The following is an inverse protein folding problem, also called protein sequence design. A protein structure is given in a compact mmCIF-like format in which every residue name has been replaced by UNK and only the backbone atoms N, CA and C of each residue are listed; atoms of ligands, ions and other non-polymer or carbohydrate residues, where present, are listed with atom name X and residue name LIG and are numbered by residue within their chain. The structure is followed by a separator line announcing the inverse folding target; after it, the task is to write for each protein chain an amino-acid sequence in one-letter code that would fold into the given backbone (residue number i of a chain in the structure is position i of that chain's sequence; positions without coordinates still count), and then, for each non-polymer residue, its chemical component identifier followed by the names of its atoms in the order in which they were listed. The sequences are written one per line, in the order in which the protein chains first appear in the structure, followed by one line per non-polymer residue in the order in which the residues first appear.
data_IF_105957593578
#
_entry.id   IF_105957593578
#
_cell.length_a   1.000
_cell.length_b   1.000
_cell.length_c   1.000
_cell.angle_alpha   90.00
_cell.angle_beta   90.00
_cell.angle_gamma   90.00
#
_symmetry.space_group_name_H-M   'P 1'
#
loop_
_entity.id
_entity.type
_entity.pdbx_description
1 polymer ?
#
# COMPACT_ATOMS: atom_id res chain seq x y z
N UNK A 1 -15.13 -19.69 25.35
CA UNK A 1 -13.90 -19.31 24.64
C UNK A 1 -14.52 -20.36 23.45
N UNK A 2 -14.27 -19.31 22.10
CA UNK A 2 -14.99 -19.96 20.99
C UNK A 2 -13.81 -20.81 20.10
N UNK A 3 -14.47 -21.78 19.72
CA UNK A 3 -13.79 -22.69 18.87
C UNK A 3 -12.81 -22.68 17.52
N UNK A 4 -11.72 -23.02 17.92
CA UNK A 4 -10.92 -21.97 16.52
C UNK A 4 -11.55 -22.81 15.28
N UNK A 5 -11.81 -21.96 14.16
CA UNK A 5 -11.65 -22.73 13.48
C UNK A 5 -11.05 -22.34 11.84
N UNK A 6 -10.69 -23.53 11.46
CA UNK A 6 -9.58 -23.22 10.75
C UNK A 6 -10.31 -23.34 8.98
N UNK A 7 -9.14 -22.46 8.58
CA UNK A 7 -10.08 -21.55 7.20
C UNK A 7 -9.47 -23.04 6.10
N UNK A 8 -8.82 -23.93 6.55
CA UNK A 8 -8.47 -25.15 5.50
C UNK A 8 -9.47 -26.07 5.57
N UNK A 9 -10.13 -26.30 6.72
CA UNK A 9 -11.40 -26.98 6.88
C UNK A 9 -12.59 -26.35 5.80
N UNK A 10 -12.75 -25.37 5.34
CA UNK A 10 -13.94 -24.51 4.95
C UNK A 10 -14.06 -24.86 3.35
N UNK A 11 -12.24 -25.58 2.69
CA UNK A 11 -12.33 -25.67 1.22
C UNK A 11 -13.00 -26.87 1.12
N UNK A 12 -14.22 -26.62 0.09
CA UNK A 12 -14.93 -27.59 -0.09
C UNK A 12 -13.67 -29.38 -0.73
N UNK A 13 -14.18 -30.79 -0.23
CA UNK A 13 -13.51 -31.99 -0.25
C UNK A 13 -13.29 -32.01 -2.51
N UNK A 14 -14.28 -31.54 -2.66
CA UNK A 14 -13.89 -31.70 -4.46
C UNK A 14 -12.96 -30.40 -4.94
N UNK A 15 -12.42 -29.70 -4.02
CA UNK A 15 -11.44 -28.53 -4.46
C UNK A 15 -10.25 -29.06 -3.96
N UNK A 16 -10.13 -30.24 -3.05
CA UNK A 16 -9.04 -30.49 -2.55
C UNK A 16 -7.90 -31.29 -3.96
N UNK A 17 -6.80 -30.97 -3.90
CA UNK A 17 -5.53 -31.62 -4.84
C UNK A 17 -5.54 -33.44 -4.70
N UNK A 18 -5.64 -33.73 -3.66
CA UNK A 18 -5.42 -35.04 -3.33
C UNK A 18 -5.51 -35.06 -1.85
N UNK A 19 -6.25 -36.47 -0.98
CA UNK A 19 -6.25 -36.56 0.18
C UNK A 19 -6.10 -38.26 0.49
N UNK A 20 -5.92 -38.30 1.94
CA UNK A 20 -5.86 -39.65 2.74
C UNK A 20 -7.02 -39.81 4.08
N UNK A 21 -6.85 -40.73 4.56
CA UNK A 21 -7.90 -40.97 5.73
C UNK A 21 -7.41 -39.50 6.60
N UNK A 22 -6.46 -38.93 7.00
CA UNK A 22 -5.80 -38.32 7.88
C UNK A 22 -5.45 -36.90 7.79
N UNK A 23 -5.42 -36.46 6.49
CA UNK A 23 -4.77 -35.13 5.68
C UNK A 23 -5.66 -35.30 3.95
N UNK A 24 -5.29 -33.92 3.56
CA UNK A 24 -5.64 -33.32 2.32
C UNK A 24 -5.11 -32.31 2.08
N UNK A 25 -4.94 -32.05 0.81
CA UNK A 25 -3.96 -31.04 -0.05
C UNK A 25 -4.69 -29.96 -0.72
N UNK A 26 -4.58 -28.85 -0.79
CA UNK A 26 -5.51 -27.26 -1.36
C UNK A 26 -4.34 -26.74 -1.77
N UNK A 27 -5.08 -25.91 -2.97
CA UNK A 27 -4.00 -25.32 -3.40
C UNK A 27 -4.19 -23.81 -2.28
N UNK A 28 -2.87 -23.22 -2.07
CA UNK A 28 -3.12 -21.79 -1.23
C UNK A 28 -3.69 -21.26 -1.76
N UNK A 29 -4.53 -19.82 -0.99
CA UNK A 29 -4.96 -18.69 -1.39
C UNK A 29 -4.40 -17.79 -2.00
N UNK A 30 -2.70 -17.13 -0.80
CA UNK A 30 -2.03 -16.60 -1.36
C UNK A 30 -0.68 -17.08 -2.03
N UNK A 31 -0.66 -17.91 -3.14
CA UNK A 31 0.37 -18.96 -3.83
C UNK A 31 1.88 -17.82 -4.12
N UNK A 32 2.58 -18.16 -3.22
CA UNK A 32 4.12 -17.55 -3.81
C UNK A 32 4.58 -17.73 -5.45
N UNK A 33 4.32 -19.15 -5.20
CA UNK A 33 4.44 -19.46 -6.58
C UNK A 33 3.07 -20.32 -7.95
N UNK A 34 3.48 -20.29 -9.40
CA UNK A 34 2.16 -21.09 -9.96
C UNK A 34 2.46 -22.33 -9.06
N UNK A 35 1.14 -23.03 -8.81
CA UNK A 35 0.93 -24.19 -8.36
C UNK A 35 1.33 -24.69 -6.82
N UNK A 36 1.48 -23.10 -6.10
CA UNK A 36 1.88 -23.30 -4.73
C UNK A 36 0.25 -23.83 -3.65
N UNK A 37 0.73 -25.27 -2.92
CA UNK A 37 -0.06 -26.14 -2.11
C UNK A 37 0.03 -26.20 -0.34
N UNK A 38 -1.42 -26.09 0.07
CA UNK A 38 -0.55 -26.39 1.26
C UNK A 38 -1.20 -27.81 1.66
N UNK A 39 -0.66 -28.72 2.62
CA UNK A 39 -0.99 -29.91 3.10
C UNK A 39 -1.03 -30.05 4.28
N UNK A 40 -2.53 -30.61 5.31
CA UNK A 40 -2.79 -30.01 6.31
C UNK A 40 -3.63 -31.10 7.02
N UNK A 41 -3.94 -31.75 8.33
CA UNK A 41 -4.55 -32.59 8.67
C UNK A 41 -5.86 -32.19 8.61
N UNK A 42 -6.70 -33.43 8.79
CA UNK A 42 -8.49 -33.46 9.10
C UNK A 42 -8.82 -32.99 10.43
N UNK A 43 -8.00 -33.28 11.41
CA UNK A 43 -8.08 -32.79 12.69
C UNK A 43 -7.52 -31.26 12.76
N UNK A 44 -7.60 -30.60 13.42
CA UNK A 44 -7.40 -29.22 13.98
C UNK A 44 -6.24 -29.82 14.53
N UNK A 45 -4.75 -29.70 14.42
CA UNK A 45 -3.77 -29.76 15.19
C UNK A 45 -3.24 -28.58 15.28
N UNK A 46 -2.29 -28.11 15.86
CA UNK A 46 -1.67 -26.77 16.07
C UNK A 46 -0.48 -26.57 15.42
N UNK A 47 0.64 -27.34 15.52
CA UNK A 47 2.22 -27.61 15.08
C UNK A 47 2.54 -28.94 14.37
N UNK A 48 2.95 -28.73 13.95
CA UNK A 48 3.67 -29.98 13.75
C UNK A 48 4.30 -31.20 14.68
N UNK A 49 4.55 -30.37 15.71
CA UNK A 49 4.97 -31.10 16.87
C UNK A 49 4.05 -31.79 17.51
N UNK A 50 2.60 -31.03 17.56
CA UNK A 50 1.54 -31.83 18.31
C UNK A 50 0.71 -32.95 17.16
N UNK A 51 1.28 -33.01 16.08
CA UNK A 51 0.42 -34.02 15.49
C UNK A 51 1.12 -35.55 16.01
N UNK A 52 0.15 -36.42 15.60
CA UNK A 52 0.94 -37.83 16.57
C UNK A 52 1.55 -38.39 15.01
N UNK A 53 1.88 -39.66 14.96
CA UNK A 53 3.28 -40.32 14.17
C UNK A 53 2.48 -40.51 13.04
N UNK A 54 1.52 -41.14 12.88
CA UNK A 54 0.13 -41.35 11.93
C UNK A 54 0.12 -39.91 10.89
N UNK A 55 -0.49 -38.73 11.65
CA UNK A 55 -0.51 -37.97 11.09
C UNK A 55 0.56 -37.26 10.40
N UNK A 56 1.67 -37.32 10.58
CA UNK A 56 3.25 -36.77 10.05
C UNK A 56 3.42 -37.61 8.77
N UNK A 57 3.10 -39.25 9.10
CA UNK A 57 3.49 -40.23 8.63
C UNK A 57 2.35 -39.26 7.01
N UNK A 58 0.86 -38.95 7.35
CA UNK A 58 -0.24 -39.14 6.23
C UNK A 58 0.30 -37.65 5.64
N UNK A 59 0.80 -36.82 6.15
CA UNK A 59 1.12 -35.58 5.43
C UNK A 59 2.44 -35.85 4.34
N UNK A 60 3.15 -36.39 5.13
CA UNK A 60 4.22 -36.19 4.81
C UNK A 60 3.98 -37.75 3.19
N UNK A 61 3.26 -38.49 3.05
CA UNK A 61 2.94 -39.23 2.31
C UNK A 61 1.73 -38.13 0.73
N UNK A 62 1.29 -37.50 1.10
CA UNK A 62 0.77 -36.44 0.40
C UNK A 62 1.35 -35.54 -0.30
N UNK A 63 2.75 -35.00 0.54
CA UNK A 63 3.69 -33.96 -0.10
C UNK A 63 4.31 -34.90 -1.59
N UNK A 64 4.50 -35.86 -1.12
CA UNK A 64 5.02 -36.75 -2.30
C UNK A 64 3.98 -36.94 -3.39
N UNK A 65 2.86 -37.77 -3.02
CA UNK A 65 1.67 -37.22 -4.27
C UNK A 65 1.32 -35.91 -4.87
N UNK A 66 1.13 -34.82 -4.13
CA UNK A 66 1.28 -33.15 -4.35
C UNK A 66 1.90 -33.32 -5.43
N UNK A 67 3.01 -33.26 -5.18
CA UNK A 67 4.56 -33.61 -6.01
C UNK A 67 4.06 -33.57 -7.49
N UNK A 68 3.67 -35.09 -7.60
CA UNK A 68 3.65 -36.07 -9.08
C UNK A 68 2.63 -35.59 -9.40
N UNK A 69 1.42 -35.15 -8.78
CA UNK A 69 0.47 -34.44 -9.59
C UNK A 69 0.18 -32.98 -9.95
N UNK A 70 1.20 -31.96 -9.34
CA UNK A 70 1.86 -31.12 -9.89
C UNK A 70 2.61 -30.98 -11.11
N UNK A 71 3.56 -31.61 -10.76
CA UNK A 71 4.51 -32.82 -12.21
C UNK A 71 3.55 -32.57 -13.41
N UNK A 72 2.12 -33.07 -13.12
CA UNK A 72 1.62 -33.74 -14.73
C UNK A 72 1.05 -32.81 -14.98
N UNK A 73 0.25 -31.90 -13.89
CA UNK A 73 -1.22 -31.14 -14.30
C UNK A 73 -0.63 -29.41 -14.69
N UNK A 74 0.58 -29.21 -14.65
CA UNK A 74 1.37 -27.50 -14.77
C UNK A 74 2.42 -27.97 -15.76
N UNK A 75 1.90 -26.53 -16.75
CA UNK A 75 2.58 -26.13 -18.04
C UNK A 75 2.86 -24.72 -17.70
N UNK A 76 4.13 -24.66 -17.70
CA UNK A 76 5.56 -25.56 -17.73
C UNK A 76 5.31 -26.21 -16.70
N UNK A 77 5.82 -27.15 -16.76
CA UNK A 77 6.49 -28.20 -15.66
C UNK A 77 7.43 -27.55 -14.48
N UNK A 78 7.44 -28.21 -13.30
CA UNK A 78 8.15 -27.57 -12.10
C UNK A 78 9.66 -28.19 -12.41
N UNK A 79 10.32 -26.98 -12.53
CA UNK A 79 12.39 -27.42 -12.15
C UNK A 79 12.51 -27.64 -10.68
N UNK A 80 11.60 -27.31 -9.78
CA UNK A 80 12.11 -27.71 -8.47
C UNK A 80 11.08 -27.67 -7.68
N UNK A 81 11.36 -27.83 -6.06
CA UNK A 81 10.16 -27.49 -5.08
C UNK A 81 10.99 -27.19 -4.21
N UNK A 82 10.56 -26.16 -3.44
CA UNK A 82 10.69 -25.82 -1.71
C UNK A 82 9.17 -26.72 -1.18
N UNK A 83 9.68 -27.44 0.28
CA UNK A 83 9.09 -27.83 1.01
C UNK A 83 9.32 -27.87 2.28
N UNK A 84 8.33 -27.28 3.06
CA UNK A 84 8.63 -26.42 4.66
C UNK A 84 7.04 -26.16 5.48
N UNK A 85 7.43 -26.16 6.60
CA UNK A 85 6.15 -25.82 7.57
C UNK A 85 6.59 -24.47 8.54
N UNK A 86 6.22 -23.81 9.13
CA UNK A 86 6.64 -23.40 10.08
C UNK A 86 5.55 -23.50 11.42
N UNK A 87 6.41 -23.76 12.50
CA UNK A 87 5.48 -23.91 13.85
C UNK A 87 6.09 -23.22 15.11
N UNK A 88 4.60 -22.68 15.06
CA UNK A 88 4.40 -21.81 16.25
C UNK A 88 5.07 -20.10 15.82
N UNK A 89 4.31 -19.21 16.62
CA UNK A 89 4.08 -17.81 15.89
C UNK A 89 5.31 -17.30 15.56
N UNK A 90 6.69 -17.83 16.42
CA UNK A 90 8.05 -17.39 16.69
C UNK A 90 8.81 -17.48 15.15
N UNK A 91 8.68 -18.62 14.34
CA UNK A 91 8.48 -19.43 13.45
C UNK A 91 7.39 -18.55 12.44
N UNK A 92 6.86 -17.75 12.10
CA UNK A 92 5.92 -16.98 11.51
C UNK A 92 4.62 -18.12 11.15
N UNK A 93 3.66 -19.11 11.90
CA UNK A 93 3.24 -19.74 11.68
C UNK A 93 1.61 -18.37 12.26
N UNK A 94 0.92 -18.39 11.35
CA UNK A 94 -0.48 -17.44 11.31
C UNK A 94 -1.59 -18.50 11.59
N UNK A 95 -1.63 -19.73 10.65
CA UNK A 95 -3.16 -19.87 10.95
C UNK A 95 -2.44 -21.45 11.99
N UNK A 96 -3.11 -21.59 13.10
CA UNK A 96 -3.36 -22.68 14.55
C UNK A 96 -3.47 -23.25 13.81
N UNK A 97 -3.39 -24.52 12.82
CA UNK A 97 -3.51 -25.61 12.17
C UNK A 97 -2.14 -25.89 11.51
N UNK A 98 -1.78 -27.17 11.63
CA UNK A 98 -0.18 -27.79 10.74
C UNK A 98 -0.64 -27.51 9.45
N UNK A 99 0.31 -27.06 8.56
CA UNK A 99 0.12 -26.85 7.44
C UNK A 99 1.70 -26.86 6.43
N UNK A 100 2.09 -28.18 5.41
CA UNK A 100 3.27 -27.97 5.14
C UNK A 100 2.88 -27.12 3.45
N UNK A 101 3.89 -26.44 3.60
CA UNK A 101 3.85 -25.42 1.89
C UNK A 101 4.78 -26.43 1.05
N UNK A 102 4.06 -27.13 -0.29
CA UNK A 102 4.39 -27.24 -0.83
C UNK A 102 4.55 -26.61 -2.16
N UNK A 103 6.13 -25.65 -2.51
CA UNK A 103 6.11 -24.66 -3.29
C UNK A 103 6.79 -25.00 -4.78
N UNK A 104 5.88 -25.13 -5.94
CA UNK A 104 6.85 -25.07 -6.83
C UNK A 104 7.99 -24.16 -7.71
N UNK A 105 8.98 -24.34 -7.99
CA UNK A 105 10.17 -23.74 -8.40
C UNK A 105 10.53 -23.85 -10.23
N UNK A 106 10.68 -22.83 -10.57
CA UNK A 106 10.78 -22.62 -12.01
C UNK A 106 11.76 -21.98 -12.54
N UNK A 107 12.83 -22.02 -13.25
CA UNK A 107 13.80 -21.54 -13.44
C UNK A 107 13.60 -19.82 -13.85
N UNK A 108 14.60 -19.06 -13.23
CA UNK A 108 14.30 -18.00 -13.25
C UNK A 108 13.28 -16.71 -12.40
N UNK A 109 12.50 -17.92 -11.54
CA UNK A 109 11.59 -17.50 -10.74
C UNK A 109 12.42 -16.37 -9.27
N UNK A 110 13.35 -16.83 -9.08
CA UNK A 110 14.06 -15.71 -8.45
C UNK A 110 15.64 -15.56 -8.87
N UNK A 111 16.57 -14.69 -8.71
CA UNK A 111 17.97 -14.26 -9.03
C UNK A 111 19.09 -15.17 -8.80
N UNK A 112 19.00 -15.45 -7.71
CA UNK A 112 20.14 -16.87 -6.91
C UNK A 112 18.74 -18.04 -5.81
N UNK A 113 18.56 -19.29 -6.40
CA UNK A 113 18.01 -19.88 -5.39
C UNK A 113 18.06 -20.46 -4.73
N UNK A 114 20.02 -20.24 -4.03
CA UNK A 114 21.01 -20.97 -3.24
C UNK A 114 20.72 -20.79 -1.98
N UNK A 115 20.52 -21.52 -0.91
CA UNK A 115 20.12 -21.41 0.10
C UNK A 115 18.54 -21.38 0.67
N UNK A 116 17.90 -21.74 -0.64
CA UNK A 116 16.46 -21.94 -0.50
C UNK A 116 16.00 -21.89 1.03
N UNK A 117 15.55 -23.25 2.11
CA UNK A 117 14.99 -22.82 3.12
C UNK A 117 15.74 -22.01 4.62
N UNK A 118 17.25 -21.87 3.68
CA UNK A 118 18.04 -20.69 5.09
C UNK A 118 17.34 -19.68 4.49
N UNK A 119 16.47 -19.23 3.81
CA UNK A 119 16.32 -18.00 3.74
C UNK A 119 15.17 -17.64 4.19
N UNK A 120 14.83 -18.27 5.09
CA UNK A 120 13.88 -17.68 6.74
C UNK A 120 14.78 -16.96 7.17
N UNK A 121 15.71 -16.62 7.67
CA UNK A 121 16.37 -15.50 8.16
C UNK A 121 17.65 -14.89 6.65
N UNK A 122 16.86 -13.84 6.06
CA UNK A 122 17.11 -13.75 4.49
C UNK A 122 18.97 -13.31 4.56
N UNK A 123 19.38 -12.42 5.39
CA UNK A 123 21.09 -12.73 5.75
C UNK A 123 21.62 -13.99 5.74
N UNK A 124 20.80 -14.92 6.19
CA UNK A 124 21.70 -16.05 6.59
C UNK A 124 21.45 -16.91 4.66
N UNK A 125 20.80 -16.66 4.13
CA UNK A 125 20.57 -18.02 3.04
C UNK A 125 21.30 -18.36 2.34
N UNK A 126 22.31 -17.26 1.53
CA UNK A 126 23.22 -17.90 0.09
C UNK A 126 24.39 -18.02 1.47
N UNK A 127 25.04 -19.32 2.09
CA UNK A 127 26.20 -19.79 2.63
C UNK A 127 27.30 -19.95 1.45
N UNK A 128 26.97 -19.56 0.67
CA UNK A 128 28.87 -19.99 -0.54
C UNK A 128 28.96 -18.47 -0.75
N UNK A 129 27.58 -17.62 -0.76
CA UNK A 129 28.41 -15.99 -0.51
C UNK A 129 29.48 -16.00 1.03
N UNK A 130 30.44 -15.98 0.88
CA UNK A 130 31.56 -15.85 1.67
C UNK A 130 31.15 -14.70 2.78
N UNK A 131 31.52 -15.83 4.01
CA UNK A 131 30.33 -14.66 5.35
C UNK A 131 30.86 -13.72 5.09
N UNK A 132 29.79 -11.90 5.13
CA UNK A 132 30.60 -11.50 5.45
C UNK A 132 31.27 -11.40 6.40
N UNK A 133 32.74 -10.94 6.31
CA UNK A 133 33.79 -11.04 7.30
C UNK A 133 33.28 -10.13 8.66
N UNK A 134 33.21 -10.94 9.99
CA UNK A 134 32.88 -9.72 10.74
C UNK A 134 34.17 -9.04 10.94
N UNK A 135 34.06 -8.26 9.87
CA UNK A 135 35.22 -6.75 10.03
C UNK A 135 33.79 -5.51 10.65
N UNK A 136 33.99 -5.24 11.69
CA UNK A 136 33.34 -3.74 12.24
C UNK A 136 32.50 -3.37 11.55
N UNK A 137 31.32 -2.73 11.65
CA UNK A 137 30.69 -1.74 11.02
C UNK A 137 30.65 -1.75 9.59
N UNK A 138 30.47 -1.67 8.80
CA UNK A 138 30.55 -1.87 7.36
C UNK A 138 29.29 -1.32 7.03
N UNK A 139 29.23 0.24 6.73
CA UNK A 139 27.96 0.75 6.62
C UNK A 139 27.79 0.28 4.95
N UNK A 140 26.94 -0.54 4.37
CA UNK A 140 26.40 -0.93 3.26
C UNK A 140 25.65 0.32 2.60
N UNK A 141 26.51 0.47 1.75
CA UNK A 141 25.38 1.89 1.05
C UNK A 141 25.59 1.20 -0.54
N UNK A 142 24.40 1.14 -0.80
CA UNK A 142 23.53 1.11 -2.17
C UNK A 142 23.24 2.07 -3.28
N UNK A 143 23.40 2.53 -4.24
CA UNK A 143 22.74 3.33 -5.16
C UNK A 143 21.43 2.78 -5.81
N UNK A 144 20.71 3.64 -5.91
CA UNK A 144 19.57 3.15 -6.43
C UNK A 144 19.37 4.62 -7.14
N UNK A 145 19.80 3.92 -8.25
CA UNK A 145 19.61 5.13 -9.86
C UNK A 145 18.17 5.35 -10.60
N UNK A 146 16.89 4.43 -10.09
CA UNK A 146 15.83 4.47 -10.75
C UNK A 146 15.60 3.58 -12.00
N UNK A 147 14.84 4.36 -13.05
CA UNK A 147 14.82 3.23 -14.61
C UNK A 147 16.28 3.17 -14.88
N UNK A 148 16.58 1.81 -15.71
CA UNK A 148 15.59 0.51 -15.80
C UNK A 148 15.32 -0.12 -14.63
N UNK A 149 16.40 -0.36 -13.99
CA UNK A 149 16.72 -1.38 -13.26
C UNK A 149 17.05 -1.22 -11.37
N UNK A 150 16.78 0.01 -10.78
CA UNK A 150 16.72 0.29 -9.16
C UNK A 150 16.05 1.63 -9.03
N UNK A 151 14.63 0.82 -8.95
CA UNK A 151 13.68 2.26 -8.58
C UNK A 151 13.97 2.01 -7.09
N UNK A 152 13.73 3.10 -6.40
CA UNK A 152 14.03 3.22 -5.31
C UNK A 152 12.97 2.86 -4.33
N UNK A 153 11.28 2.91 -4.62
CA UNK A 153 10.21 2.03 -4.12
C UNK A 153 10.82 0.30 -3.68
N UNK A 154 11.20 0.03 -4.78
CA UNK A 154 11.64 -1.61 -4.54
C UNK A 154 12.34 -2.13 -3.61
N UNK A 155 13.46 -1.26 -3.46
CA UNK A 155 14.61 -1.11 -2.36
C UNK A 155 13.98 -0.59 -0.86
N UNK A 156 13.08 0.35 -1.05
CA UNK A 156 12.37 0.56 0.67
C UNK A 156 11.19 0.19 1.27
N UNK A 157 10.20 0.05 0.29
CA UNK A 157 8.90 -0.46 0.54
C UNK A 157 8.60 -1.30 1.16
N UNK A 158 9.34 -2.47 1.00
CA UNK A 158 8.90 -3.60 2.87
C UNK A 158 9.75 -2.95 4.47
N UNK A 159 10.30 -1.98 3.64
CA UNK A 159 11.51 -1.65 5.39
C UNK A 159 10.19 -0.55 5.90
N UNK A 160 9.78 0.00 4.83
CA UNK A 160 8.66 1.00 5.20
C UNK A 160 7.43 0.36 5.99
N UNK A 161 7.30 -0.59 5.31
CA UNK A 161 6.21 -1.64 5.55
C UNK A 161 6.50 -2.27 7.01
N UNK A 162 7.46 -2.69 7.39
CA UNK A 162 7.62 -3.10 9.22
C UNK A 162 8.50 -2.22 9.97
N UNK A 163 8.38 -0.69 9.46
CA UNK A 163 8.82 0.14 10.51
C UNK A 163 8.23 0.04 11.83
N UNK A 164 9.21 0.59 12.15
CA UNK A 164 8.88 0.90 14.04
C UNK A 164 8.67 2.58 14.10
N UNK A 165 10.03 3.30 13.40
CA UNK A 165 9.65 4.60 13.13
C UNK A 165 10.04 4.92 11.62
N UNK A 166 9.17 6.31 11.17
CA UNK A 166 9.82 6.90 10.08
C UNK A 166 9.88 8.21 9.64
N UNK A 167 10.82 8.69 9.54
CA UNK A 167 10.81 10.23 8.90
C UNK A 167 10.84 10.41 7.21
N UNK A 168 10.06 10.84 6.92
CA UNK A 168 9.38 11.22 5.20
C UNK A 168 10.01 12.49 4.88
N UNK A 169 10.51 12.73 4.48
CA UNK A 169 11.47 14.46 4.22
C UNK A 169 10.90 14.15 2.72
N UNK A 170 10.22 15.16 1.93
CA UNK A 170 10.22 15.03 0.64
C UNK A 170 9.74 16.90 0.42
N UNK A 171 10.64 17.21 -0.96
CA UNK A 171 10.68 18.63 -1.28
C UNK A 171 9.29 18.85 -1.71
N UNK A 172 8.38 18.38 -2.57
CA UNK A 172 7.14 18.31 -2.74
C UNK A 172 6.51 16.32 -2.98
N UNK A 173 5.26 16.64 -3.08
CA UNK A 173 4.43 15.57 -3.09
C UNK A 173 3.38 15.14 -4.43
N UNK A 174 3.26 14.24 -4.85
CA UNK A 174 2.26 14.23 -5.91
C UNK A 174 0.60 13.05 -5.55
N UNK A 175 -0.55 13.19 -5.94
CA UNK A 175 -1.12 12.11 -5.03
C UNK A 175 -0.46 10.28 -5.54
N UNK A 176 0.26 10.15 -6.85
CA UNK A 176 0.72 9.17 -7.58
C UNK A 176 1.74 8.47 -6.68
N UNK A 177 1.96 9.38 -5.55
CA UNK A 177 3.34 8.86 -5.30
C UNK A 177 2.93 8.14 -3.35
N UNK A 178 1.93 8.94 -3.07
CA UNK A 178 1.00 8.33 -2.02
C UNK A 178 0.35 6.99 -2.28
N UNK A 179 -0.53 6.89 -3.45
CA UNK A 179 -0.77 5.76 -3.96
C UNK A 179 0.37 4.51 -4.03
N UNK A 180 1.75 4.73 -4.46
CA UNK A 180 2.76 3.71 -3.81
C UNK A 180 2.76 3.29 -2.44
N UNK A 181 2.61 4.55 -1.98
CA UNK A 181 3.38 4.43 -0.11
C UNK A 181 1.74 3.80 0.60
N UNK A 182 0.96 4.12 0.25
CA UNK A 182 -0.26 3.79 1.39
C UNK A 182 -0.04 2.13 1.64
N UNK A 183 -0.22 1.42 1.07
CA UNK A 183 -0.35 0.20 1.86
C UNK A 183 0.99 -0.05 2.94
N UNK A 184 2.11 -0.02 2.49
CA UNK A 184 3.54 0.34 3.51
C UNK A 184 3.00 1.36 4.52
N UNK A 185 2.62 2.30 4.43
CA UNK A 185 2.70 2.90 5.77
C UNK A 185 1.29 2.54 6.66
N UNK A 186 -0.09 1.94 6.20
CA UNK A 186 -1.08 1.80 6.88
C UNK A 186 -0.43 0.07 7.64
N UNK A 187 0.75 -0.29 6.24
CA UNK A 187 0.66 -1.69 7.36
C UNK A 187 1.78 -1.30 8.83
N UNK A 188 3.02 -0.79 8.48
CA UNK A 188 3.65 -0.22 9.64
C UNK A 188 2.63 0.75 10.80
N UNK A 189 1.82 1.15 10.55
CA UNK A 189 1.24 1.88 11.92
C UNK A 189 0.09 1.11 12.09
N UNK A 190 -0.39 -0.15 11.34
CA UNK A 190 -0.86 -1.50 12.55
C UNK A 190 -0.05 -2.02 13.08
N UNK A 191 1.42 -2.07 13.08
CA UNK A 191 2.19 -2.56 13.85
C UNK A 191 2.39 -1.76 15.25
N UNK A 192 2.55 -0.56 15.24
CA UNK A 192 2.46 0.67 16.18
C UNK A 192 3.49 1.36 15.69
N UNK A 193 4.13 1.53 14.79
CA UNK A 193 4.75 2.22 14.44
C UNK A 193 4.69 3.93 14.27
N UNK A 194 5.72 4.54 14.79
CA UNK A 194 5.25 6.26 14.92
C UNK A 194 5.87 6.62 13.41
N UNK A 195 5.23 7.07 12.48
CA UNK A 195 5.08 8.27 11.07
C UNK A 195 5.45 9.36 11.21
N UNK A 196 6.40 10.28 10.63
CA UNK A 196 6.32 11.49 10.76
C UNK A 196 6.57 12.07 8.89
N UNK A 197 5.47 12.72 8.29
CA UNK A 197 5.60 13.15 6.90
C UNK A 197 6.30 14.88 6.58
N UNK A 198 7.22 15.08 6.19
CA UNK A 198 7.30 16.56 6.23
C UNK A 198 7.60 16.82 4.57
N UNK A 199 6.96 17.70 4.19
CA UNK A 199 6.80 18.29 2.82
C UNK A 199 6.71 19.98 2.38
N UNK A 200 7.68 20.26 1.70
CA UNK A 200 8.04 21.47 1.45
C UNK A 200 6.64 22.24 0.47
N UNK A 201 6.76 23.71 0.22
CA UNK A 201 5.84 24.54 -0.37
C UNK A 201 6.60 24.65 -1.64
N UNK A 202 7.61 24.92 -1.43
CA UNK A 202 8.58 25.26 -2.77
C UNK A 202 7.99 25.20 -4.26
N UNK A 203 8.53 26.37 -4.67
CA UNK A 203 7.40 26.60 -5.83
C UNK A 203 5.46 26.25 -6.25
N UNK A 204 5.04 25.81 -5.21
CA UNK A 204 4.29 25.42 -5.10
C UNK A 204 3.72 24.15 -5.83
N UNK A 205 5.02 23.25 -6.11
CA UNK A 205 4.74 22.17 -6.72
C UNK A 205 3.89 21.14 -6.43
N UNK A 206 3.84 21.02 -4.94
CA UNK A 206 3.14 19.94 -4.00
C UNK A 206 1.81 20.07 -4.25
N UNK A 207 1.10 19.07 -4.69
CA UNK A 207 -0.29 18.84 -5.10
C UNK A 207 -0.99 19.20 -3.24
N UNK A 208 -2.34 20.23 -3.88
CA UNK A 208 -3.11 20.52 -2.77
C UNK A 208 -4.14 19.35 -2.80
N UNK A 209 -4.71 18.55 -3.84
CA UNK A 209 -4.76 17.37 -3.66
C UNK A 209 -4.20 15.93 -2.81
N UNK A 210 -3.15 15.90 -2.68
CA UNK A 210 -1.96 15.47 -1.58
C UNK A 210 -2.17 15.36 -0.08
N UNK A 211 -1.76 17.07 -0.06
CA UNK A 211 -2.25 17.32 1.25
C UNK A 211 -3.53 17.16 1.37
N UNK A 212 -4.42 17.16 1.23
CA UNK A 212 -5.93 16.93 1.76
C UNK A 212 -6.26 15.86 1.97
N UNK A 213 -5.14 14.28 0.99
CA UNK A 213 -5.25 12.88 1.16
C UNK A 213 -4.40 12.68 2.48
N UNK A 214 -3.68 13.55 2.53
CA UNK A 214 -2.73 13.18 4.08
C UNK A 214 -3.51 13.27 4.94
N UNK A 215 -4.98 14.72 5.02
CA UNK A 215 -5.32 14.98 6.14
C UNK A 215 -6.45 13.42 6.85
N UNK A 216 -6.89 13.32 5.12
CA UNK A 216 -7.67 11.91 5.47
C UNK A 216 -6.99 10.71 5.94
N UNK A 217 -5.24 10.32 5.79
CA UNK A 217 -4.83 9.31 6.39
C UNK A 217 -4.33 9.42 7.94
N UNK A 218 -3.74 11.11 7.99
CA UNK A 218 -3.86 10.79 9.98
C UNK A 218 -5.27 10.71 10.25
N UNK A 219 -6.44 11.48 10.21
CA UNK A 219 -7.61 11.34 10.40
C UNK A 219 -7.93 9.70 10.56
N UNK A 220 -7.59 8.96 9.89
CA UNK A 220 -7.74 7.89 9.83
C UNK A 220 -6.93 6.53 10.57
N UNK A 221 -5.62 7.23 11.03
CA UNK A 221 -4.87 6.39 11.86
C UNK A 221 -4.94 6.26 13.26
N UNK A 222 -5.82 7.41 13.71
CA UNK A 222 -6.18 8.19 14.86
C UNK A 222 -7.42 7.43 15.21
N UNK A 223 -8.22 6.95 14.37
CA UNK A 223 -9.07 6.13 14.37
C UNK A 223 -9.24 4.37 14.24
N UNK A 224 -8.42 3.79 13.80
CA UNK A 224 -8.15 2.45 13.35
C UNK A 224 -6.90 2.15 14.35
N UNK A 225 -6.02 2.84 15.14
CA UNK A 225 -4.75 2.00 15.44
C UNK A 225 -4.79 2.82 16.84
N UNK A 226 -4.93 2.07 17.91
CA UNK A 226 -4.58 2.24 19.19
C UNK A 226 -2.78 2.60 19.48
N UNK A 227 -2.16 2.33 18.88
CA UNK A 227 -0.82 2.18 19.28
C UNK A 227 0.29 3.56 17.93
N UNK A 228 -0.26 3.14 17.00
CA UNK A 228 0.61 4.04 15.64
C UNK A 228 0.09 5.30 15.49
N UNK A 229 1.46 6.27 15.47
CA UNK A 229 0.61 7.15 14.79
C UNK A 229 1.43 8.08 13.74
N UNK A 230 0.64 8.71 12.88
CA UNK A 230 0.71 9.51 11.65
C UNK A 230 0.52 11.00 11.98
N UNK A 231 1.59 11.33 12.00
CA UNK A 231 2.07 13.15 12.07
C UNK A 231 2.39 13.82 10.27
N UNK A 232 1.80 14.98 9.63
CA UNK A 232 2.29 15.57 8.74
C UNK A 232 2.35 17.06 8.71
N UNK A 233 3.32 17.46 8.55
CA UNK A 233 3.73 19.15 8.49
C UNK A 233 4.22 19.10 6.77
N UNK A 234 3.54 21.04 7.14
CA UNK A 234 4.42 21.65 6.13
C UNK A 234 5.33 22.54 6.11
N UNK A 235 6.31 22.46 5.70
CA UNK A 235 7.69 23.33 5.64
C UNK A 235 6.91 24.39 4.50
N UNK A 236 6.60 25.52 5.17
CA UNK A 236 5.68 26.97 4.50
C UNK A 236 7.43 27.93 4.44
N UNK A 237 8.25 27.89 3.29
CA UNK A 237 9.33 28.55 3.01
C UNK A 237 9.27 29.86 3.81
N UNK A 238 8.47 30.63 3.41
CA UNK A 238 8.03 31.90 4.11
C UNK A 238 8.31 32.12 5.64
N UNK A 239 7.71 31.11 6.56
CA UNK A 239 7.94 30.73 7.60
C UNK A 239 9.31 30.57 8.34
N UNK A 240 10.09 29.60 7.12
CA UNK A 240 11.13 29.34 8.11
C UNK A 240 12.04 30.32 8.40
N UNK A 241 12.88 30.63 9.84
CA UNK A 241 13.96 31.64 10.10
C UNK A 241 14.52 31.54 8.94
N UNK A 242 15.42 31.01 8.59
CA UNK A 242 16.41 31.14 7.64
C UNK A 242 15.95 31.63 6.31
N UNK A 243 14.51 31.91 5.62
CA UNK A 243 14.08 32.18 4.58
C UNK A 243 14.93 31.85 3.26
N UNK A 244 14.94 30.45 3.19
CA UNK A 244 16.02 29.71 2.04
C UNK A 244 15.12 30.23 0.89
N UNK A 245 16.12 30.55 -0.08
CA UNK A 245 15.72 30.60 -1.84
C UNK A 245 15.41 29.70 -2.24
N UNK A 246 15.45 28.07 -1.57
CA UNK A 246 15.34 27.24 -2.35
C UNK A 246 15.09 26.45 -0.82
N UNK A 247 13.68 25.29 -1.31
CA UNK A 247 13.67 23.96 -0.49
C UNK A 247 13.87 22.69 -1.18
N UNK A 248 14.86 21.80 -1.54
CA UNK A 248 15.01 20.39 -2.33
C UNK A 248 15.48 19.38 -1.70
N UNK A 249 15.56 19.20 -0.02
CA UNK A 249 15.75 18.09 0.55
C UNK A 249 14.77 16.97 0.14
N UNK A 250 15.50 16.03 0.51
CA UNK A 250 14.70 14.46 0.27
C UNK A 250 15.41 13.21 0.94
N UNK A 251 14.89 13.00 1.70
CA UNK A 251 15.33 11.77 2.91
C UNK A 251 14.22 11.12 3.42
N UNK A 252 14.60 10.03 3.89
CA UNK A 252 14.04 8.54 4.54
C UNK A 252 14.99 8.42 5.67
N UNK A 253 14.44 8.45 7.01
CA UNK A 253 15.06 7.71 7.79
C UNK A 253 14.05 6.67 8.23
N UNK A 254 14.23 5.10 8.36
CA UNK A 254 13.73 4.29 8.51
C UNK A 254 13.75 3.02 9.55
N UNK A 255 13.25 2.68 10.71
CA UNK A 255 13.62 2.16 12.11
C UNK A 255 12.85 0.64 12.13
N UNK A 256 13.49 -0.16 11.92
CA UNK A 256 12.60 -1.63 12.06
C UNK A 256 13.77 -2.03 12.90
N UNK A 257 13.09 -3.46 13.30
CA UNK A 257 13.61 -4.76 14.13
C UNK A 257 14.76 -4.93 13.45
N UNK A 258 15.09 -5.13 12.44
CA UNK A 258 16.18 -5.36 11.41
C UNK A 258 17.52 -3.97 11.17
N UNK A 259 17.12 -2.90 11.81
CA UNK A 259 18.35 -1.44 12.22
C UNK A 259 17.56 -0.61 11.35
N UNK A 260 18.39 0.55 11.69
CA UNK A 260 17.87 1.66 10.89
C UNK A 260 18.24 1.28 8.88
N UNK A 261 17.94 2.29 8.41
CA UNK A 261 17.84 2.49 6.94
C UNK A 261 17.93 4.10 6.63
N UNK A 262 18.15 4.69 5.67
CA UNK A 262 18.73 6.13 5.73
C UNK A 262 18.48 6.27 3.78
N UNK A 263 17.84 6.88 3.57
CA UNK A 263 18.02 7.55 2.08
C UNK A 263 18.13 8.79 1.83
N UNK A 264 19.15 9.17 1.44
CA UNK A 264 19.30 10.69 0.81
C UNK A 264 19.22 10.98 -1.06
N UNK A 265 18.80 11.35 -1.59
CA UNK A 265 18.63 11.50 -3.11
C UNK A 265 17.79 12.52 -3.41
N UNK A 266 17.53 12.22 -4.92
CA UNK A 266 16.70 13.12 -5.87
C UNK A 266 15.28 12.91 -5.62
N UNK A 267 14.73 11.64 -5.29
CA UNK A 267 13.52 10.88 -5.10
C UNK A 267 12.61 12.03 -4.55
N UNK A 268 11.58 12.84 -4.86
CA UNK A 268 10.36 12.93 -4.33
C UNK A 268 9.43 12.03 -3.88
N UNK A 269 8.00 12.30 -3.56
CA UNK A 269 7.15 11.12 -3.19
C UNK A 269 6.38 11.66 -4.44
N UNK A 270 6.48 10.90 -5.28
CA UNK A 270 5.87 10.79 -6.88
C UNK A 270 6.01 9.30 -7.65
N UNK A 271 4.95 8.67 -8.32
CA UNK A 271 5.04 7.97 -8.97
C UNK A 271 6.72 7.67 -9.91
N UNK A 272 6.97 8.66 -10.53
CA UNK A 272 8.06 9.28 -11.23
C UNK A 272 9.13 9.04 -10.72
N UNK A 273 9.75 10.00 -9.49
CA UNK A 273 10.58 9.81 -8.89
C UNK A 273 10.66 8.83 -7.83
N UNK A 274 9.49 7.97 -7.59
CA UNK A 274 9.80 6.79 -6.68
C UNK A 274 10.04 5.31 -7.67
N UNK A 275 9.83 4.99 -8.89
CA UNK A 275 9.43 3.41 -9.74
C UNK A 275 9.77 3.92 -11.12
N UNK A 276 9.62 5.25 -11.65
CA UNK A 276 9.83 5.73 -13.46
C UNK A 276 10.79 6.61 -13.84
N UNK A 277 11.69 7.36 -12.91
CA UNK A 277 12.28 8.57 -13.87
C UNK A 277 13.48 7.97 -13.17
N UNK A 278 14.63 8.51 -13.61
CA UNK A 278 15.76 8.63 -13.62
C UNK A 278 16.17 9.65 -12.02
N UNK A 279 16.72 8.66 -11.32
CA UNK A 279 16.77 9.53 -10.13
C UNK A 279 17.80 8.56 -9.23
N UNK A 280 18.91 9.07 -8.28
CA UNK A 280 19.86 9.00 -7.53
C UNK A 280 19.94 8.74 -5.92
N UNK A 281 19.55 8.32 -5.72
CA UNK A 281 19.17 7.69 -4.20
C UNK A 281 20.71 7.12 -3.89
N UNK A 282 21.21 7.75 -2.35
CA UNK A 282 21.92 6.53 -1.79
C UNK A 282 21.31 6.00 -0.51
N UNK A 283 20.98 4.88 0.00
CA UNK A 283 20.51 3.79 0.53
C UNK A 283 22.13 3.59 1.64
N UNK A 284 21.48 3.90 2.92
CA UNK A 284 22.61 3.34 3.83
C UNK A 284 21.60 2.31 4.80
N UNK A 285 22.47 1.34 5.02
CA UNK A 285 22.20 0.26 6.40
C UNK A 285 22.82 0.80 7.66
N UNK A 286 22.30 1.13 8.31
CA UNK A 286 22.56 1.22 10.19
C UNK A 286 21.66 0.56 11.15
N UNK A 287 22.30 0.40 12.34
CA UNK A 287 22.09 -0.24 13.82
C UNK A 287 20.55 0.86 13.95
N UNK A 288 20.46 2.08 13.44
CA UNK A 288 19.42 3.34 13.80
C UNK A 288 19.86 3.89 15.06
N UNK A 289 21.15 3.62 15.18
CA UNK A 289 22.23 4.60 16.53
C UNK A 289 23.44 5.17 16.19
N UNK A 290 23.87 5.24 14.78
CA UNK A 290 24.79 5.25 15.01
C UNK A 290 25.22 7.25 14.86
N UNK A 291 25.76 7.82 14.52
CA UNK A 291 25.76 9.24 14.62
C UNK A 291 25.27 9.87 13.14
N UNK A 292 25.32 8.97 11.81
CA UNK A 292 24.68 9.40 11.04
C UNK A 292 23.37 9.53 11.02
N UNK A 293 22.67 8.43 11.41
CA UNK A 293 21.50 8.35 12.00
C UNK A 293 20.95 9.56 13.10
N UNK A 294 21.56 9.48 14.00
CA UNK A 294 21.43 10.93 14.77
C UNK A 294 21.45 11.98 14.05
N UNK A 295 22.46 12.53 13.22
CA UNK A 295 22.67 13.43 12.56
C UNK A 295 21.32 14.02 11.44
N UNK A 296 20.88 12.94 10.50
CA UNK A 296 19.88 13.04 10.25
C UNK A 296 18.46 12.78 11.00
N UNK A 297 18.51 12.61 11.94
CA UNK A 297 17.26 12.69 12.66
C UNK A 297 17.09 14.00 13.16
N UNK A 298 18.42 14.77 13.68
CA UNK A 298 18.63 15.90 14.16
C UNK A 298 18.11 17.32 13.04
N UNK A 299 18.75 16.74 12.05
CA UNK A 299 18.43 18.00 10.79
C UNK A 299 17.12 17.40 10.34
N UNK A 300 15.96 16.69 10.29
CA UNK A 300 14.43 16.60 10.18
C UNK A 300 13.82 17.00 11.19
N UNK A 301 14.29 16.69 12.79
CA UNK A 301 13.94 17.53 13.78
C UNK A 301 14.07 18.79 13.72
N UNK A 302 14.61 19.09 13.32
CA UNK A 302 15.14 20.91 13.50
C UNK A 302 14.00 21.45 12.47
N UNK A 303 13.90 21.14 11.12
CA UNK A 303 12.72 21.36 9.81
C UNK A 303 11.36 20.82 10.52
N UNK A 304 11.23 19.73 11.12
CA UNK A 304 9.76 19.56 11.62
C UNK A 304 9.10 20.44 12.69
N UNK A 305 10.01 21.04 13.52
CA UNK A 305 10.00 22.14 14.96
C UNK A 305 9.12 23.36 13.86
N UNK A 306 9.94 23.57 13.08
CA UNK A 306 9.60 25.10 12.09
C UNK A 306 8.29 25.08 11.76
N UNK A 307 7.95 23.61 11.03
CA UNK A 307 7.11 23.56 9.80
C UNK A 307 5.58 23.34 10.53
N UNK A 308 4.56 24.13 9.78
CA UNK A 308 3.24 23.74 10.42
C UNK A 308 2.82 22.55 10.37
N UNK A 309 2.11 22.31 11.33
CA UNK A 309 1.16 21.02 11.59
C UNK A 309 0.16 21.28 10.50
N UNK A 310 -0.31 20.14 9.58
CA UNK A 310 -1.48 20.10 8.29
C UNK A 310 -2.29 20.15 8.99
N UNK A 311 -3.35 20.82 8.86
CA UNK A 311 -5.11 20.63 8.92
C UNK A 311 -5.58 21.38 7.66
N UNK A 312 -6.94 21.37 7.45
CA UNK A 312 -7.62 21.87 6.41
C UNK A 312 -7.72 23.25 6.35
N UNK A 313 -7.57 24.24 7.34
CA UNK A 313 -6.77 24.92 6.97
C UNK A 313 -6.13 25.89 5.99
N UNK A 314 -4.90 25.32 6.95
CA UNK A 314 -3.56 24.88 6.01
C UNK A 314 -3.65 24.69 4.16
N UNK A 315 -4.49 23.39 3.94
CA UNK A 315 -4.31 23.41 2.55
C UNK A 315 -5.37 23.89 1.95
N UNK A 316 -6.37 24.37 2.57
CA UNK A 316 -7.46 25.34 1.89
C UNK A 316 -7.06 26.31 1.31
N UNK A 317 -5.32 27.51 2.16
CA UNK A 317 -4.86 28.44 2.12
C UNK A 317 -3.85 28.17 0.71
N UNK A 318 -2.99 27.28 1.09
CA UNK A 318 -1.99 26.20 -0.08
C UNK A 318 -2.72 26.12 -1.43
N UNK A 319 -4.02 25.58 -1.13
CA UNK A 319 -4.82 25.55 -2.64
C UNK A 319 -4.96 26.79 -3.31
N UNK A 320 -5.07 27.80 -2.32
CA UNK A 320 -5.34 29.30 -3.23
C UNK A 320 -3.79 30.28 -3.75
N UNK A 321 -3.26 29.87 -2.88
CA UNK A 321 -1.34 30.39 -3.20
C UNK A 321 -1.18 29.60 -4.07
N UNK A 322 -0.91 28.54 -4.19
CA UNK A 322 -0.28 27.74 -5.51
C UNK A 322 -1.24 27.67 -6.88
N UNK A 323 -2.39 28.07 -7.15
CA UNK A 323 -3.08 28.35 -7.97
C UNK A 323 -2.74 29.52 -8.12
N UNK A 324 -2.32 31.11 -7.59
CA UNK A 324 -2.02 32.22 -8.20
C UNK A 324 -0.69 32.17 -8.66
N UNK A 325 0.27 31.03 -8.02
CA UNK A 325 1.58 31.26 -7.92
C UNK A 325 1.83 30.55 -9.28
N UNK A 326 1.43 29.62 -9.53
CA UNK A 326 1.27 28.90 -11.02
C UNK A 326 1.05 29.72 -12.04
N UNK A 327 -0.30 31.00 -12.17
CA UNK A 327 -0.37 31.48 -12.86
C UNK A 327 0.70 32.47 -13.23
N UNK A 328 1.46 32.89 -12.30
CA UNK A 328 3.29 33.95 -12.15
C UNK A 328 4.05 32.83 -13.04
N UNK A 329 4.35 31.70 -12.44
CA UNK A 329 5.70 31.43 -12.98
C UNK A 329 5.74 30.14 -13.76
N UNK A 330 4.78 29.94 -14.33
CA UNK A 330 4.69 28.89 -15.44
C UNK A 330 3.98 29.00 -16.88
N UNK A 331 5.17 29.01 -17.93
CA UNK A 331 3.85 29.32 -19.18
C UNK A 331 3.00 27.75 -19.14
N UNK A 332 2.22 28.00 -19.83
CA UNK A 332 0.56 26.85 -20.51
C UNK A 332 1.14 25.47 -20.80
N UNK A 333 2.24 25.26 -20.98
CA UNK A 333 2.86 24.14 -21.69
C UNK A 333 3.39 23.24 -21.07
N UNK A 334 4.08 22.87 -19.95
CA UNK A 334 5.05 22.77 -19.07
C UNK A 334 3.80 21.93 -17.47
N UNK A 335 2.54 21.94 -17.37
CA UNK A 335 1.78 21.77 -16.75
C UNK A 335 1.01 20.71 -17.74
N UNK A 336 1.05 19.26 -17.16
CA UNK A 336 -0.08 18.51 -17.75
C UNK A 336 -1.11 18.90 -16.88
N UNK A 337 -1.69 20.08 -17.22
CA UNK A 337 -2.88 20.60 -16.32
C UNK A 337 -4.04 20.45 -17.49
N UNK A 338 -4.47 19.71 -18.27
CA UNK A 338 -5.55 18.60 -17.97
C UNK A 338 -5.33 17.50 -17.91
N UNK A 339 -6.28 16.81 -16.57
CA UNK A 339 -6.67 15.53 -16.49
C UNK A 339 -7.46 15.39 -17.33
N UNK A 340 -7.53 14.92 -18.29
CA UNK A 340 -8.24 14.72 -19.74
C UNK A 340 -9.43 13.45 -19.02
N UNK A 341 -10.27 13.89 -18.52
CA UNK A 341 -11.36 13.20 -18.06
C UNK A 341 -11.67 11.81 -18.85
N UNK A 342 -11.17 10.94 -19.13
CA UNK A 342 -10.98 9.75 -20.06
C UNK A 342 -12.37 9.52 -20.31
N UNK A 343 -12.90 9.06 -21.72
CA UNK A 343 -14.27 8.63 -22.17
C UNK A 343 -14.56 7.58 -21.39
N UNK A 344 -15.71 6.97 -21.44
CA UNK A 344 -16.31 5.85 -20.54
C UNK A 344 -15.83 4.97 -21.49
N UNK A 345 -15.21 3.90 -21.28
CA UNK A 345 -15.50 2.54 -22.03
C UNK A 345 -16.82 1.89 -22.65
N UNK A 346 -16.61 1.50 -23.27
CA UNK A 346 -17.97 1.07 -24.39
C UNK A 346 -19.18 0.64 -23.19
N UNK A 347 -17.97 -0.47 -22.58
CA UNK A 347 -19.52 -1.20 -21.64
C UNK A 347 -20.11 -0.10 -20.31
N UNK A 348 -19.04 0.59 -19.38
CA UNK A 348 -19.39 1.94 -18.98
C UNK A 348 -20.61 2.54 -19.75
N UNK A 349 -20.43 3.52 -20.97
CA UNK A 349 -21.09 4.18 -21.87
C UNK A 349 -22.99 2.79 -21.98
N UNK A 350 -22.78 2.00 -21.72
CA UNK A 350 -24.20 1.12 -22.08
C UNK A 350 -24.67 0.95 -20.57
N UNK A 351 -23.94 0.89 -19.80
CA UNK A 351 -24.02 0.43 -17.96
C UNK A 351 -24.64 2.30 -18.10
N UNK A 352 -24.49 3.78 -18.41
CA UNK A 352 -24.78 4.83 -17.99
C UNK A 352 -25.96 5.07 -18.99
N UNK A 353 -26.19 4.43 -20.23
CA UNK A 353 -27.38 4.58 -20.63
C UNK A 353 -28.65 3.60 -20.11
N UNK A 354 -28.03 2.28 -19.78
CA UNK A 354 -29.17 1.73 -19.09
C UNK A 354 -29.49 2.30 -17.31
N UNK A 355 -28.39 3.04 -16.60
CA UNK A 355 -29.09 3.96 -15.70
C UNK A 355 -29.98 4.70 -15.70
N UNK A 356 -29.56 5.43 -17.08
CA UNK A 356 -30.51 7.09 -17.50
C UNK A 356 -32.01 6.15 -18.03
N UNK A 357 -32.16 5.47 -18.42
CA UNK A 357 -33.26 4.81 -18.82
C UNK A 357 -33.86 4.36 -17.45
N UNK A 358 -33.38 3.80 -16.25
CA UNK A 358 -33.83 3.69 -14.94
C UNK A 358 -34.66 4.69 -14.28
N UNK A 359 -33.83 5.64 -14.49
CA UNK A 359 -34.16 7.05 -13.99
C UNK A 359 -35.30 7.60 -14.84
N UNK A 360 -35.37 7.32 -15.68
CA UNK A 360 -36.56 8.14 -16.76
C UNK A 360 -37.79 7.33 -16.50
N UNK A 361 -37.51 6.12 -16.15
CA UNK A 361 -38.96 5.33 -15.89
C UNK A 361 -39.34 5.40 -14.35
N UNK A 362 -38.66 6.70 -13.53
CA UNK A 362 -39.16 7.04 -11.88
C UNK A 362 -38.43 6.40 -11.12
N UNK A 363 -37.13 5.25 -11.30
CA UNK A 363 -36.84 4.61 -10.52
C UNK A 363 -35.60 5.37 -9.57
N UNK A 364 -35.99 5.38 -8.43
CA UNK A 364 -34.90 6.47 -7.43
C UNK A 364 -33.95 5.30 -6.74
N UNK A 365 -33.93 3.92 -7.04
CA UNK A 365 -32.45 3.00 -6.56
C UNK A 365 -32.21 2.20 -7.62
N UNK A 366 -30.62 1.85 -8.29
CA UNK A 366 -30.09 1.29 -9.05
C UNK A 366 -29.27 0.54 -8.39
N UNK A 367 -28.75 -0.84 -8.83
CA UNK A 367 -27.57 -1.44 -8.05
C UNK A 367 -26.99 -1.93 -9.96
N UNK A 368 -25.58 -1.99 -9.44
CA UNK A 368 -24.63 -2.26 -10.95
C UNK A 368 -24.18 -3.36 -10.57
N UNK A 369 -23.84 -4.20 -10.74
CA UNK A 369 -22.96 -5.45 -10.68
C UNK A 369 -21.70 -5.19 -11.46
N UNK A 370 -20.23 -5.31 -11.24
CA UNK A 370 -19.79 -5.57 -12.59
C UNK A 370 -18.63 -6.23 -11.58
N UNK A 371 -17.63 -6.87 -12.56
CA UNK A 371 -16.46 -7.63 -12.33
C UNK A 371 -15.42 -6.44 -11.31
N UNK A 372 -14.30 -7.56 -10.78
CA UNK A 372 -13.33 -6.67 -9.82
C UNK A 372 -12.41 -5.98 -11.17
N UNK A 373 -11.46 -4.80 -10.76
CA UNK A 373 -10.76 -4.15 -12.05
C UNK A 373 -11.28 -3.88 -13.09
N UNK A 374 -12.30 -3.92 -13.36
CA UNK A 374 -13.19 -3.36 -14.66
C UNK A 374 -13.14 -1.49 -14.75
N UNK A 375 -13.00 -1.11 -13.27
CA UNK A 375 -13.04 0.46 -13.16
C UNK A 375 -14.77 1.04 -12.47
N UNK A 376 -15.08 0.08 -11.76
CA UNK A 376 -16.65 0.16 -11.11
C UNK A 376 -16.89 1.64 -10.67
N UNK A 377 -15.21 2.31 -10.18
CA UNK A 377 -15.06 3.51 -9.24
C UNK A 377 -15.26 4.63 -10.21
N UNK A 378 -14.66 4.88 -11.57
CA UNK A 378 -14.90 5.79 -12.93
C UNK A 378 -16.11 5.67 -13.45
N UNK A 379 -17.01 4.32 -13.11
CA UNK A 379 -18.27 4.14 -13.59
C UNK A 379 -19.77 4.86 -12.94
N UNK A 380 -18.77 5.23 -11.29
CA UNK A 380 -19.99 5.89 -10.26
C UNK A 380 -19.07 7.43 -10.73
N UNK A 381 -18.49 7.63 -10.76
CA UNK A 381 -17.76 9.40 -11.15
C UNK A 381 -18.54 9.85 -12.36
N UNK A 382 -18.37 8.99 -13.52
CA UNK A 382 -19.31 9.52 -15.01
C UNK A 382 -20.90 9.46 -14.62
N UNK A 383 -21.50 8.83 -13.88
CA UNK A 383 -22.71 9.07 -13.37
C UNK A 383 -23.36 9.71 -12.41
N UNK A 384 -22.49 10.15 -11.44
CA UNK A 384 -22.52 11.72 -11.03
C UNK A 384 -22.21 12.82 -11.80
N UNK A 385 -21.68 12.76 -12.55
CA UNK A 385 -21.57 13.78 -13.88
C UNK A 385 -22.55 13.92 -14.49
N UNK A 386 -23.25 12.72 -14.85
CA UNK A 386 -24.56 12.26 -15.77
C UNK A 386 -25.70 12.90 -15.05
N UNK A 387 -26.28 13.06 -13.71
CA UNK A 387 -27.01 12.99 -12.39
C UNK A 387 -26.58 14.83 -12.47
N UNK A 388 -25.84 14.99 -12.83
CA UNK A 388 -25.21 16.65 -12.25
C UNK A 388 -25.83 17.41 -13.21
N UNK A 389 -25.73 16.92 -14.72
CA UNK A 389 -26.25 16.97 -15.90
C UNK A 389 -27.59 17.48 -16.09
N UNK A 390 -27.97 16.04 -15.26
CA UNK A 390 -30.10 15.70 -15.24
C UNK A 390 -30.36 17.06 -14.64
N UNK A 391 -29.42 17.10 -13.34
CA UNK A 391 -30.11 18.42 -12.39
C UNK A 391 -30.03 19.29 -12.31
N UNK A 392 -29.45 19.91 -13.58
CA UNK A 392 -28.52 21.21 -14.02
C UNK A 392 -28.26 22.20 -13.20
N UNK A 393 -27.22 21.30 -11.74
CA UNK A 393 -26.59 21.82 -10.58
C UNK A 393 -25.67 20.59 -10.36
N UNK A 394 -24.74 20.90 -9.48
CA UNK A 394 -23.84 20.19 -8.59
C UNK A 394 -24.52 19.06 -7.89
N UNK A 395 -24.53 17.87 -7.79
CA UNK A 395 -25.13 16.72 -7.21
C UNK A 395 -24.67 16.74 -5.94
N UNK A 396 -24.99 15.72 -4.53
CA UNK A 396 -24.72 15.96 -3.76
C UNK A 396 -24.50 14.60 -3.64
N UNK A 397 -23.07 13.86 -3.19
CA UNK A 397 -22.77 12.75 -3.42
C UNK A 397 -21.95 12.21 -1.61
N UNK A 398 -22.86 10.62 -1.33
CA UNK A 398 -21.94 10.16 -0.45
C UNK A 398 -21.61 8.93 -0.44
N UNK A 399 -20.26 8.71 -0.33
CA UNK A 399 -19.64 7.20 -0.84
C UNK A 399 -19.63 6.84 0.54
N UNK A 400 -19.78 5.30 0.72
CA UNK A 400 -20.05 4.44 1.62
C UNK A 400 -19.25 3.13 1.41
N UNK A 401 -18.28 2.68 2.00
CA UNK A 401 -17.53 1.76 2.17
C UNK A 401 -17.26 1.26 3.58
N UNK A 402 -17.27 -0.29 3.13
CA UNK A 402 -16.49 -0.85 4.54
C UNK A 402 -14.92 -0.88 4.78
N UNK A 403 -14.14 -0.55 3.30
CA UNK A 403 -12.88 0.04 3.91
C UNK A 403 -12.40 1.11 3.39
N UNK A 404 -11.34 1.57 4.25
CA UNK A 404 -10.75 3.10 4.13
C UNK A 404 -10.51 2.77 2.67
N UNK A 405 -9.62 1.82 2.51
CA UNK A 405 -8.71 2.48 0.97
C UNK A 405 -9.55 2.43 -0.12
N UNK A 406 -10.87 2.12 -0.30
CA UNK A 406 -11.77 1.89 -0.90
C UNK A 406 -12.74 3.24 -0.84
N UNK A 407 -12.53 4.10 0.08
CA UNK A 407 -13.17 5.12 0.36
C UNK A 407 -12.07 6.88 -0.33
N UNK A 408 -10.65 6.31 0.37
CA UNK A 408 -9.86 7.32 -0.26
C UNK A 408 -9.99 7.16 -1.82
N UNK A 409 -9.62 6.45 -2.35
CA UNK A 409 -9.99 5.91 -3.67
C UNK A 409 -10.89 6.58 -4.90
N UNK A 410 -12.13 6.21 -3.92
CA UNK A 410 -13.67 6.56 -4.92
C UNK A 410 -13.73 8.14 -4.86
N UNK A 411 -13.42 8.48 -3.21
CA UNK A 411 -13.23 9.80 -3.13
C UNK A 411 -12.49 10.84 -4.46
N UNK A 412 -11.01 10.23 -4.53
CA UNK A 412 -10.38 10.77 -5.71
C UNK A 412 -10.83 10.65 -6.81
N UNK A 413 -11.45 10.10 -7.02
CA UNK A 413 -11.95 10.06 -8.01
C UNK A 413 -12.91 10.39 -9.05
N UNK A 414 -14.12 10.46 -7.57
CA UNK A 414 -15.17 11.24 -7.91
C UNK A 414 -15.09 12.89 -8.03
N UNK A 415 -13.97 13.17 -6.38
CA UNK A 415 -14.05 14.71 -7.07
C UNK A 415 -13.50 15.51 -8.05
N UNK A 416 -12.47 14.25 -8.64
CA UNK A 416 -11.66 14.91 -9.91
C UNK A 416 -12.98 15.10 -10.93
N UNK A 417 -13.76 14.13 -10.97
CA UNK A 417 -14.92 14.06 -12.08
C UNK A 417 -15.54 15.18 -11.64
N UNK A 418 -16.45 15.51 -10.32
CA UNK A 418 -16.98 16.68 -10.48
C UNK A 418 -16.24 18.19 -10.52
N UNK A 419 -14.98 17.79 -10.00
CA UNK A 419 -14.20 19.24 -10.31
C UNK A 419 -14.12 19.73 -11.88
N UNK A 420 -13.96 18.50 -12.57
CA UNK A 420 -13.87 18.58 -14.22
C UNK A 420 -15.24 19.71 -14.80
N UNK A 421 -16.80 19.89 -14.15
CA UNK A 421 -17.65 20.26 -14.42
C UNK A 421 -18.08 21.28 -13.20
N UNK A 422 -17.79 21.50 -12.16
CA UNK A 422 -18.11 22.49 -10.73
C UNK A 422 -16.92 23.11 -10.30
N UNK A 423 -16.54 24.26 -10.23
CA UNK A 423 -15.18 24.99 -9.72
C UNK A 423 -15.25 25.09 -8.10
N UNK A 424 -16.23 24.59 -7.46
CA UNK A 424 -16.59 24.38 -5.92
C UNK A 424 -16.77 23.26 -5.84
N UNK A 425 -16.21 22.06 -5.41
CA UNK A 425 -16.88 20.81 -4.56
C UNK A 425 -15.85 20.84 -3.27
N UNK A 426 -17.11 20.88 -2.06
CA UNK A 426 -16.45 20.71 -1.07
C UNK A 426 -16.87 19.39 -0.43
N UNK A 427 -15.62 18.82 -0.14
CA UNK A 427 -15.29 17.21 0.08
C UNK A 427 -15.46 17.52 1.95
N UNK A 428 -16.18 16.52 2.62
CA UNK A 428 -16.45 16.40 3.77
C UNK A 428 -16.33 14.94 4.12
N UNK A 429 -15.53 14.42 5.52
CA UNK A 429 -15.84 13.58 5.97
C UNK A 429 -16.42 12.90 6.82
N UNK A 430 -17.26 11.85 7.21
CA UNK A 430 -17.85 11.70 8.26
C UNK A 430 -17.18 10.06 8.82
N UNK A 431 -15.94 10.56 9.22
CA UNK A 431 -15.36 9.37 9.85
C UNK A 431 -14.66 9.37 11.11
N UNK A 432 -14.76 8.67 12.26
CA UNK A 432 -13.83 8.66 13.21
C UNK A 432 -14.82 9.80 13.91
N UNK A 433 -13.70 10.78 14.44
CA UNK A 433 -14.74 12.00 15.27
C UNK A 433 -15.17 13.24 14.86
N UNK A 434 -14.74 12.92 12.99
CA UNK A 434 -15.52 13.87 12.21
C UNK A 434 -16.67 13.94 11.67
N UNK A 435 -17.52 15.03 12.12
CA UNK A 435 -19.18 14.47 11.77
C UNK A 435 -19.38 15.14 10.84
N UNK A 436 -19.11 16.11 10.00
CA UNK A 436 -19.43 16.69 9.01
C UNK A 436 -19.92 16.28 7.66
N UNK A 437 -21.14 16.51 7.38
CA UNK A 437 -22.00 16.07 6.21
C UNK A 437 -22.40 17.15 5.75
N UNK A 438 -21.72 18.24 5.90
CA UNK A 438 -22.41 19.78 5.29
C UNK A 438 -21.47 20.06 3.62
N UNK A 439 -20.89 19.00 3.18
CA UNK A 439 -20.06 18.74 1.98
C UNK A 439 -21.25 18.53 0.72
N UNK A 440 -20.60 19.06 -0.47
CA UNK A 440 -20.78 18.24 -1.86
C UNK A 440 -20.56 16.68 -1.87
N UNK A 441 -19.37 16.25 -2.13
CA UNK A 441 -18.49 15.52 -1.63
C UNK A 441 -18.95 14.49 -0.41
N UNK A 442 -19.64 13.64 0.31
CA UNK A 442 -19.42 13.03 1.63
C UNK A 442 -19.10 11.67 1.93
N UNK A 443 -17.68 11.37 2.75
CA UNK A 443 -16.99 9.92 2.64
C UNK A 443 -17.21 9.51 3.82
N UNK A 444 -17.90 8.45 3.86
CA UNK A 444 -18.45 7.82 5.13
C UNK A 444 -18.27 6.22 4.99
N UNK A 445 -17.67 5.91 6.45
CA UNK A 445 -17.74 4.50 6.63
C UNK A 445 -19.14 3.61 6.91
N UNK A 446 -18.91 2.53 6.50
CA UNK A 446 -20.58 1.97 7.22
C UNK A 446 -20.47 2.04 8.65
N UNK A 447 -19.41 1.87 9.28
CA UNK A 447 -19.02 1.33 11.09
C UNK A 447 -19.80 2.74 11.76
N UNK A 448 -19.63 4.09 10.98
CA UNK A 448 -19.50 5.31 11.54
C UNK A 448 -21.07 5.18 11.48
N UNK A 449 -21.87 5.13 10.37
CA UNK A 449 -23.35 5.39 9.80
C UNK A 449 -24.37 4.39 10.45
N UNK A 450 -24.16 3.61 10.93
CA UNK A 450 -24.72 2.51 11.51
C UNK A 450 -24.66 2.42 13.63
#
# INVERSE_FOLDING_TARGET
MSQFESPFLAVPAGDWLCSNDLAFAIFDGFPVSPGHILVTTRRIVETWFDAADAEQAALMALVKESKRLLDLQLSPKPDGYNVGFNSGGAAGQTVPHVHIHVIPRYHGDVPDPRGGVRHVIPDKGNYLVSAPTKSGSSHSLTLATGQPHSPLWKSIGQRVSSAVEADLLASFIQPSGLDLIQLSIFSALRGGARIRILVGDYLYITSAEALRRLIGWMALADEILEDGTLEVRLAEISKLPSKPDSFHPKAWRIVDSSGGLLVVGSSNLSKAALETGVEWNLIGQTTGSEPIDLALAHAFTDLWQQATPLDDELVSRYALDSKEARRKFIPPESVDLREILHQPRPWQRGALESLNQIRAGDYRRALVAVATGLGKTWLAAFDVLAVGKLLHRQPRVLIIAHRAEILIQAEATIRTAMQSEWDKTCVTWYLGANSDMSGDLIVASVQKLT
#
